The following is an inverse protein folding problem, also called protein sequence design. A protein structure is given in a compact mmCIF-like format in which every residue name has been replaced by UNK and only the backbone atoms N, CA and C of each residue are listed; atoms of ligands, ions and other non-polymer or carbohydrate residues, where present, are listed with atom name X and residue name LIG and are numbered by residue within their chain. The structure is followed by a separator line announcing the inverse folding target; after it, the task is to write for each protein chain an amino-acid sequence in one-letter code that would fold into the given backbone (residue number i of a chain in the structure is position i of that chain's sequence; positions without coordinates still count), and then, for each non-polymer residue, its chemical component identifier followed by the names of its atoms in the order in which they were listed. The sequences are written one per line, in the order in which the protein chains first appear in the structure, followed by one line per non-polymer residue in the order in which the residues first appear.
data_IF_413213462882
#
_entry.id   IF_413213462882
#
_cell.length_a   1.000
_cell.length_b   1.000
_cell.length_c   1.000
_cell.angle_alpha   90.00
_cell.angle_beta   90.00
_cell.angle_gamma   90.00
#
_symmetry.space_group_name_H-M   'P 1'
#
loop_
_entity.id
_entity.type
_entity.pdbx_description
1 polymer ?
#
# COMPACT_ATOMS: atom_id res chain seq x y z
N UNK A 1 0.15 5.91 16.75
CA UNK A 1 -0.56 4.69 16.56
C UNK A 1 -0.95 4.16 15.55
N UNK A 2 -0.82 3.02 15.20
CA UNK A 2 -1.00 2.60 14.05
C UNK A 2 -2.62 2.28 13.67
N UNK A 3 -2.79 2.32 11.89
CA UNK A 3 -3.90 2.03 12.38
C UNK A 3 -4.61 0.71 11.86
N UNK A 4 -5.57 -0.24 12.23
CA UNK A 4 -6.08 -1.30 12.30
C UNK A 4 -6.12 -1.39 10.61
N UNK A 5 -6.09 -0.85 10.08
CA UNK A 5 -5.98 -0.75 8.47
C UNK A 5 -4.90 -0.91 7.59
N UNK A 6 -4.19 -0.47 8.58
CA UNK A 6 -2.31 -0.48 7.78
C UNK A 6 -2.01 -1.86 7.89
N UNK A 7 -2.51 -2.75 9.26
CA UNK A 7 -1.59 -4.24 8.96
C UNK A 7 -2.31 -4.94 8.02
N UNK A 8 -3.44 -4.76 8.01
CA UNK A 8 -4.06 -5.39 6.78
C UNK A 8 -3.74 -5.18 5.14
N UNK A 9 -3.85 -3.69 5.18
CA UNK A 9 -3.64 -3.50 4.01
C UNK A 9 -2.23 -4.14 3.68
N UNK A 10 -1.04 -3.81 4.71
CA UNK A 10 0.06 -4.45 3.97
C UNK A 10 0.50 -5.64 3.91
N UNK A 11 -0.55 -6.46 4.31
CA UNK A 11 -0.27 -8.44 4.23
C UNK A 11 -1.39 -8.16 2.48
N UNK A 12 -2.27 -7.51 2.32
CA UNK A 12 -2.93 -7.84 1.03
C UNK A 12 -1.63 -7.09 0.07
N UNK A 13 -0.80 -6.05 0.15
CA UNK A 13 -0.21 -5.75 -0.76
C UNK A 13 0.52 -6.51 -1.33
N UNK A 14 1.48 -6.75 -2.72
CA UNK A 14 1.94 -7.98 -3.37
C UNK A 14 3.07 -6.82 -4.07
N UNK A 15 4.18 -7.88 -4.86
CA UNK A 15 5.00 -7.02 -6.01
C UNK A 15 4.13 -6.59 -6.98
N UNK A 16 3.06 -6.51 -7.26
CA UNK A 16 1.77 -5.98 -8.32
C UNK A 16 1.53 -4.92 -7.60
N UNK A 17 1.34 -3.56 -8.34
CA UNK A 17 1.25 -2.20 -8.25
C UNK A 17 -0.26 -2.45 -8.05
N UNK A 18 -0.90 -1.84 -6.92
CA UNK A 18 -2.11 -1.44 -6.98
C UNK A 18 -2.81 0.17 -6.60
N UNK A 19 -3.62 0.58 -6.61
CA UNK A 19 -4.11 1.88 -6.69
C UNK A 19 -4.49 2.15 -5.26
N UNK A 20 -4.73 3.29 -4.56
CA UNK A 20 -5.93 3.53 -3.20
C UNK A 20 -7.27 3.29 -3.39
N UNK A 21 -7.79 3.22 -4.51
CA UNK A 21 -9.06 2.98 -4.97
C UNK A 21 -9.34 1.52 -5.10
N UNK A 22 -8.39 0.53 -5.47
CA UNK A 22 -8.47 -0.90 -5.18
C UNK A 22 -8.39 -1.30 -3.75
N UNK A 23 -7.88 -0.35 -3.13
CA UNK A 23 -7.37 -0.82 -1.93
C UNK A 23 -9.08 -0.77 -0.86
N UNK A 24 -9.41 0.72 -1.24
CA UNK A 24 -10.57 1.50 -0.33
C UNK A 24 -11.52 -0.04 -0.53
N UNK A 25 -11.95 -0.57 -2.22
CA UNK A 25 -12.57 -1.33 -2.20
C UNK A 25 -12.72 -2.75 -1.73
N UNK A 26 -11.41 -3.17 -1.54
CA UNK A 26 -11.01 -4.25 -1.35
C UNK A 26 -11.51 -4.34 0.42
N UNK A 27 -11.07 -3.00 1.03
CA UNK A 27 -11.11 -2.92 2.49
C UNK A 27 -12.30 -2.79 3.49
N UNK A 28 -13.31 -2.28 1.94
CA UNK A 28 -14.85 -1.82 2.31
C UNK A 28 -14.48 -0.36 3.41
N UNK A 29 -13.74 0.52 2.96
CA UNK A 29 -13.17 1.72 4.14
C UNK A 29 -12.94 2.78 2.56
N UNK A 30 -13.21 4.24 2.88
CA UNK A 30 -13.05 5.09 1.98
C UNK A 30 -12.07 5.40 1.26
N UNK A 31 -12.15 5.79 0.07
CA UNK A 31 -10.76 6.02 -0.56
C UNK A 31 -9.83 6.97 0.13
N UNK A 32 -10.14 8.02 1.07
CA UNK A 32 -9.47 8.92 1.32
C UNK A 32 -8.69 7.68 3.10
N UNK A 33 -9.33 7.04 3.70
CA UNK A 33 -8.78 6.66 4.51
C UNK A 33 -7.86 5.38 4.05
N UNK A 34 -7.98 4.98 2.98
CA UNK A 34 -7.47 3.62 2.21
C UNK A 34 -5.48 5.06 1.65
N UNK A 35 -6.17 6.09 1.06
CA UNK A 35 -4.96 6.79 0.90
C UNK A 35 -3.98 7.02 1.69
N UNK A 36 -4.53 7.08 2.24
CA UNK A 36 -4.22 7.77 4.36
C UNK A 36 -3.05 6.74 4.58
N UNK A 37 -3.55 5.89 4.64
CA UNK A 37 -2.91 4.17 5.47
C UNK A 37 -1.99 4.06 4.41
N UNK A 38 -2.14 3.76 3.06
CA UNK A 38 -1.33 3.41 2.17
C UNK A 38 0.18 4.37 2.42
N UNK A 39 0.07 5.25 2.06
CA UNK A 39 0.83 7.05 1.97
C UNK A 39 1.39 6.24 3.40
N UNK A 40 0.99 6.43 5.20
CA UNK A 40 1.64 5.80 5.97
C UNK A 40 2.63 4.70 6.21
N UNK A 41 2.44 3.69 5.28
CA UNK A 41 2.85 2.43 4.98
C UNK A 41 4.27 2.66 4.34
N UNK A 42 4.24 3.68 2.59
CA UNK A 42 5.40 3.63 2.01
C UNK A 42 6.49 4.69 2.69
N UNK A 43 5.88 5.38 3.96
CA UNK A 43 6.66 6.23 4.85
C UNK A 43 7.98 5.11 5.97
N UNK A 44 7.01 4.65 6.47
CA UNK A 44 7.26 3.82 7.80
C UNK A 44 7.88 2.10 7.52
N UNK A 45 7.48 2.11 6.15
CA UNK A 45 8.16 0.06 5.90
C UNK A 45 8.92 0.69 4.74
N UNK A 46 10.23 -0.09 4.77
CA UNK A 46 11.14 0.13 3.20
C UNK A 46 11.01 -0.74 2.66
N UNK A 47 9.55 -1.72 2.66
CA UNK A 47 9.21 -2.32 1.44
C UNK A 47 8.20 -2.16 0.67
N UNK A 48 7.60 -0.85 0.79
CA UNK A 48 6.27 -0.74 0.68
C UNK A 48 6.83 0.40 -0.61
N UNK A 49 6.67 0.39 -1.63
CA UNK A 49 6.81 1.77 -2.42
C UNK A 49 5.97 2.26 -3.29
N UNK A 50 5.79 3.66 -3.36
CA UNK A 50 4.70 4.44 -3.98
C UNK A 50 5.38 5.11 -5.25
N UNK A 51 4.41 5.56 -6.14
CA UNK A 51 4.79 6.01 -7.51
C UNK A 51 3.20 6.75 -7.95
N UNK A 52 4.00 7.94 -8.24
CA UNK A 52 2.53 8.68 -9.03
C UNK A 52 2.81 8.57 -10.45
N UNK A 53 1.30 8.58 -10.67
CA UNK A 53 1.35 8.36 -12.36
C UNK A 53 0.15 9.11 -12.83
N UNK A 54 0.62 10.52 -13.36
CA UNK A 54 -0.55 11.34 -13.29
C UNK A 54 -1.29 11.53 -11.85
N UNK A 55 -3.01 10.94 -12.12
CA UNK A 55 -3.65 11.09 -11.19
C UNK A 55 -3.64 9.80 -10.42
N UNK A 56 -2.65 8.70 -10.93
CA UNK A 56 -2.89 7.58 -10.22
C UNK A 56 -1.94 7.72 -8.80
N UNK A 57 -2.18 6.64 -7.80
CA UNK A 57 -1.30 6.77 -7.09
C UNK A 57 -0.87 5.09 -6.98
N UNK A 58 0.07 4.56 -7.04
CA UNK A 58 0.50 2.69 -7.26
C UNK A 58 1.21 2.86 -5.94
N UNK A 59 0.45 1.71 -5.57
CA UNK A 59 1.24 1.33 -3.69
C UNK A 59 1.95 -0.12 -4.61
N UNK A 60 2.50 -0.62 -4.21
CA UNK A 60 2.98 -2.02 -3.98
C UNK A 60 4.26 -2.50 -3.04
N UNK A 61 4.52 -3.54 -1.99
CA UNK A 61 4.95 -4.26 -1.72
C UNK A 61 6.56 -5.41 -2.08
N UNK A 62 7.36 -4.75 -1.51
CA UNK A 62 8.36 -5.86 -2.40
C UNK A 62 8.74 -7.16 -1.85
N UNK A 63 8.94 -8.14 -2.81
CA UNK A 63 9.28 -9.19 -2.08
C UNK A 63 9.94 -9.69 -1.26
N UNK A 64 10.02 -9.89 -0.17
CA UNK A 64 11.59 -10.25 0.31
C UNK A 64 11.80 -11.69 -0.12
N UNK A 65 11.67 -12.33 -0.44
CA UNK A 65 12.74 -13.33 -0.96
C UNK A 65 13.69 -13.44 -1.95
N UNK A 66 13.76 -12.52 -2.88
CA UNK A 66 14.08 -12.54 -3.44
C UNK A 66 15.06 -11.80 -3.56
N UNK A 67 15.82 -11.51 -2.97
CA UNK A 67 16.68 -10.94 -3.04
C UNK A 67 18.24 -11.16 -3.39
N UNK A 68 18.54 -11.22 -3.33
CA UNK A 68 19.11 -11.36 -3.19
C UNK A 68 19.67 -11.62 -3.67
N UNK A 69 20.07 -11.52 -3.76
CA UNK A 69 20.60 -12.04 -3.68
C UNK A 69 21.35 -11.92 -4.42
#
# INVERSE_FOLDING_TARGET
MPSKYEEDIYRILSDEPVTANEISIKMGISHKTALKALMHLALTRDDVHYKNSGRLHLFWKRSKGECQR
#
